data_IF_525204736073
#
_entry.id   IF_525204736073
#
_cell.length_a   1.000
_cell.length_b   1.000
_cell.length_c   1.000
_cell.angle_alpha   90.00
_cell.angle_beta   90.00
_cell.angle_gamma   90.00
#
_symmetry.space_group_name_H-M   'P 1'
#
loop_
_entity.id
_entity.type
_entity.pdbx_description
1 polymer ?
#
# COMPACT_ATOMS: atom_id res chain seq x y z
N UNK A 1 16.56 -7.97 -13.13
CA UNK A 1 16.87 -6.32 -12.25
C UNK A 1 16.03 -6.15 -10.88
N UNK A 2 16.12 -6.97 -10.58
CA UNK A 2 15.04 -7.44 -9.14
C UNK A 2 16.22 -6.11 -7.62
N UNK A 3 16.98 -5.85 -8.06
CA UNK A 3 17.65 -5.13 -7.06
C UNK A 3 17.08 -3.43 -6.77
N UNK A 4 16.35 -2.78 -7.68
CA UNK A 4 15.83 -1.68 -7.54
C UNK A 4 14.26 -1.96 -7.25
N UNK A 5 13.71 -3.15 -6.91
CA UNK A 5 12.17 -3.16 -6.58
C UNK A 5 12.16 -3.44 -5.03
N UNK A 6 11.49 -2.71 -4.39
CA UNK A 6 10.59 -3.17 -2.77
C UNK A 6 9.47 -3.39 -2.83
N UNK A 7 9.09 -4.17 -2.06
CA UNK A 7 8.20 -4.58 -1.44
C UNK A 7 7.39 -4.12 -0.42
N UNK A 8 6.76 -3.53 -0.01
CA UNK A 8 6.04 -3.16 1.34
C UNK A 8 4.66 -4.33 1.74
N UNK A 9 4.62 -4.17 3.42
CA UNK A 9 3.63 -4.77 3.75
C UNK A 9 3.32 -4.15 4.73
N UNK A 10 1.93 -3.43 4.57
CA UNK A 10 1.04 -2.89 5.14
C UNK A 10 -0.12 -3.12 6.08
N UNK A 11 -0.04 -3.26 7.69
CA UNK A 11 -1.30 -3.69 8.11
C UNK A 11 -2.26 -2.48 8.41
N UNK A 12 -3.50 -2.77 8.19
CA UNK A 12 -4.38 -1.64 8.82
C UNK A 12 -5.48 -1.80 9.82
N UNK A 13 -5.33 -1.21 10.79
CA UNK A 13 -6.30 -1.90 11.71
C UNK A 13 -7.07 -0.87 12.41
N UNK A 14 -8.63 -0.73 12.63
CA UNK A 14 -9.74 0.18 13.59
C UNK A 14 -11.03 -0.48 13.55
N UNK A 15 -11.95 0.00 13.88
CA UNK A 15 -12.95 -0.65 14.51
C UNK A 15 -14.14 -0.26 12.81
N UNK A 16 -13.70 0.85 12.07
CA UNK A 16 -14.12 0.86 10.75
C UNK A 16 -13.89 -0.30 9.87
N UNK A 17 -12.55 -0.47 9.74
CA UNK A 17 -11.95 -1.17 8.87
C UNK A 17 -12.57 -2.90 9.50
N UNK A 18 -12.71 -3.42 10.93
CA UNK A 18 -13.09 -4.47 11.53
C UNK A 18 -14.63 -5.09 10.75
N UNK A 19 -15.39 -3.55 11.25
CA UNK A 19 -16.99 -3.59 10.54
C UNK A 19 -17.33 -4.03 9.14
N UNK A 20 -16.50 -3.49 8.74
CA UNK A 20 -16.57 -4.28 6.62
C UNK A 20 -16.88 -6.15 6.43
N UNK A 21 -17.52 -6.11 5.25
CA UNK A 21 -17.82 -7.39 5.15
C UNK A 21 -17.24 -8.11 4.99
N UNK A 22 -16.92 -9.37 5.28
CA UNK A 22 -15.92 -10.43 4.60
C UNK A 22 -15.68 -10.37 3.32
N UNK A 23 -16.67 -9.96 2.41
CA UNK A 23 -16.79 -9.77 0.99
C UNK A 23 -16.75 -8.78 0.30
N UNK A 24 -16.02 -7.68 1.15
CA UNK A 24 -15.66 -6.19 1.22
C UNK A 24 -14.63 -6.27 0.04
N UNK A 25 -15.65 -5.20 -1.43
CA UNK A 25 -13.99 -5.23 -2.28
C UNK A 25 -13.17 -3.77 -1.48
N UNK A 26 -12.11 -4.41 -0.94
CA UNK A 26 -11.33 -3.04 -0.50
C UNK A 26 -9.98 -3.23 -1.42
N UNK A 27 -9.99 -1.64 -1.76
CA UNK A 27 -8.46 -1.63 -2.80
C UNK A 27 -7.75 -0.89 -1.71
N UNK A 28 -6.45 -1.67 -2.37
CA UNK A 28 -5.39 -0.73 -2.47
C UNK A 28 -5.48 0.72 -3.27
N UNK A 29 -5.20 1.82 -2.63
CA UNK A 29 -4.41 3.22 -3.29
C UNK A 29 -3.21 3.66 -3.26
N UNK A 30 -2.20 3.29 -3.82
CA UNK A 30 -0.73 3.46 -4.06
C UNK A 30 -0.55 4.81 -5.03
N UNK A 31 0.46 5.52 -4.27
CA UNK A 31 0.43 6.13 -5.59
C UNK A 31 2.32 6.85 -4.87
N UNK A 32 3.35 6.83 -6.19
CA UNK A 32 4.47 7.55 -5.87
C UNK A 32 4.67 8.93 -6.96
N UNK A 33 5.91 9.32 -6.73
CA UNK A 33 6.19 10.25 -7.16
C UNK A 33 7.38 10.15 -8.39
N UNK A 34 7.72 10.59 -9.68
CA UNK A 34 8.02 10.74 -10.82
C UNK A 34 8.99 9.44 -11.11
N UNK A 35 9.55 8.88 -9.60
CA UNK A 35 10.86 8.44 -9.98
C UNK A 35 10.20 6.74 -9.62
N UNK A 36 9.10 6.33 -9.01
CA UNK A 36 8.44 5.07 -8.62
C UNK A 36 7.55 5.18 -9.64
N UNK A 37 7.28 3.77 -9.81
CA UNK A 37 6.72 2.78 -10.75
C UNK A 37 6.11 1.54 -9.62
N UNK A 38 4.58 1.88 -9.31
CA UNK A 38 3.92 0.68 -8.99
C UNK A 38 3.61 -0.52 -9.29
N UNK A 39 3.93 -1.65 -9.76
CA UNK A 39 3.93 -2.66 -10.02
C UNK A 39 2.79 -3.69 -10.08
N UNK A 40 2.78 -4.04 -8.67
CA UNK A 40 1.53 -4.63 -8.35
C UNK A 40 0.89 -3.46 -6.57
N UNK A 41 -0.52 -4.18 -6.36
CA UNK A 41 -0.76 -3.32 -5.30
C UNK A 41 -2.45 -4.17 -5.26
N UNK A 42 -2.45 -4.47 -3.80
CA UNK A 42 -3.14 -5.71 -3.43
C UNK A 42 -3.95 -5.18 -1.93
N UNK A 43 -5.33 -5.34 -1.60
CA UNK A 43 -5.24 -5.31 -0.08
C UNK A 43 -6.33 -6.95 0.04
N UNK A 44 -5.98 -6.75 1.50
CA UNK A 44 -6.93 -8.29 2.10
C UNK A 44 -6.88 -8.32 2.79
N UNK A 45 -8.02 -9.35 3.65
CA UNK A 45 -8.48 -9.39 4.85
C UNK A 45 -7.35 -10.16 5.92
N UNK A 46 -6.90 -9.42 6.42
CA UNK A 46 -5.69 -9.95 7.79
C UNK A 46 -6.64 -10.75 9.13
N UNK A 47 -6.76 -12.21 8.91
CA UNK A 47 -7.14 -13.07 10.12
C UNK A 47 -6.56 -12.48 11.03
N UNK A 48 -5.45 -12.47 11.46
CA UNK A 48 -4.62 -12.12 12.58
C UNK A 48 -4.90 -11.21 13.73
N UNK A 49 -5.25 -10.08 12.73
CA UNK A 49 -5.26 -8.87 13.78
C UNK A 49 -6.97 -8.35 13.10
N UNK A 50 -7.65 -9.15 12.07
CA UNK A 50 -9.05 -8.70 12.08
C UNK A 50 -8.93 -7.09 11.35
N UNK A 51 -8.09 -6.83 10.54
CA UNK A 51 -8.08 -5.64 10.40
C UNK A 51 -7.62 -6.56 8.91
N UNK A 52 -6.93 -5.25 7.60
CA UNK A 52 -6.91 -5.59 6.39
C UNK A 52 -5.27 -5.00 5.82
N UNK A 53 -4.71 -6.00 5.47
CA UNK A 53 -3.74 -5.65 5.02
C UNK A 53 -2.96 -5.66 3.26
N UNK A 54 -2.55 -4.52 3.46
CA UNK A 54 -2.41 -4.11 2.11
C UNK A 54 -0.74 -4.38 1.29
N UNK A 55 -0.41 -5.23 0.42
CA UNK A 55 0.82 -5.51 -0.55
C UNK A 55 0.89 -5.03 -1.28
N UNK A 56 2.18 -4.21 -1.59
CA UNK A 56 2.60 -2.94 -3.20
C UNK A 56 3.78 -3.45 -3.61
N UNK A 57 4.20 -3.44 -4.23
CA UNK A 57 5.41 -3.69 -4.95
C UNK A 57 5.94 -2.18 -5.72
N UNK A 58 7.18 -1.63 -5.97
CA UNK A 58 7.48 -0.81 -6.76
C UNK A 58 9.33 -1.10 -7.35
N UNK A 59 8.86 -0.86 -8.21
CA UNK A 59 10.49 -0.46 -8.87
C UNK A 59 10.60 1.50 -9.15
N UNK A 60 12.09 1.12 -8.08
CA UNK A 60 13.00 2.58 -8.84
C UNK A 60 13.61 2.58 -10.10
N UNK A 61 13.01 3.67 -11.07
CA UNK A 61 13.52 4.20 -11.95
C UNK A 61 15.02 4.82 -11.73
N UNK A 62 15.41 5.52 -11.07
CA UNK A 62 16.50 6.19 -10.88
C UNK A 62 17.16 5.70 -9.30
N UNK A 63 18.54 4.77 -9.50
CA UNK A 63 18.86 4.20 -8.57
C UNK A 63 19.25 4.88 -7.41
N UNK A 64 19.79 6.19 -7.70
CA UNK A 64 20.34 7.37 -6.78
C UNK A 64 19.80 8.34 -6.31
N UNK A 65 17.91 8.06 -6.61
CA UNK A 65 17.30 9.23 -5.80
C UNK A 65 16.18 8.82 -5.04
N UNK A 66 15.69 9.34 -3.96
CA UNK A 66 14.34 8.54 -3.21
C UNK A 66 13.18 8.47 -4.52
N UNK A 67 12.31 7.73 -3.76
CA UNK A 67 10.86 7.42 -3.73
C UNK A 67 9.92 7.74 -3.11
N UNK A 68 9.16 8.67 -3.34
CA UNK A 68 8.23 9.30 -1.86
C UNK A 68 7.02 7.95 -2.44
N UNK A 69 6.51 7.76 -1.26
CA UNK A 69 5.06 6.86 -1.43
C UNK A 69 3.94 7.16 -0.17
N UNK A 70 2.58 7.21 -1.25
CA UNK A 70 1.67 7.40 -0.54
C UNK A 70 0.35 5.97 -0.60
N UNK A 71 -0.04 5.57 0.38
CA UNK A 71 -1.07 4.82 -0.18
C UNK A 71 -1.96 4.99 1.14
N UNK A 72 -3.41 4.17 0.82
CA UNK A 72 -4.44 4.46 1.38
C UNK A 72 -5.48 3.04 0.92
N UNK A 73 -6.47 2.69 2.28
CA UNK A 73 -7.46 1.60 1.73
C UNK A 73 -8.88 2.44 1.17
N UNK A 74 -9.15 1.83 0.07
CA UNK A 74 -10.20 2.60 -0.57
C UNK A 74 -11.61 1.23 -0.34
N UNK A 75 -12.87 1.90 -0.23
CA UNK A 75 -14.09 1.09 -0.40
C UNK A 75 -15.18 1.86 -0.56
N UNK A 76 -15.87 1.36 -1.66
CA UNK A 76 -16.91 2.08 -2.79
C UNK A 76 -17.02 3.39 -2.98
N UNK A 77 -15.68 3.75 -3.11
CA UNK A 77 -15.17 5.01 -3.57
C UNK A 77 -14.31 6.12 -2.45
N UNK A 78 -14.82 5.76 -1.05
CA UNK A 78 -14.20 6.29 0.19
C UNK A 78 -13.01 5.61 0.53
N UNK A 79 -12.07 6.98 1.31
CA UNK A 79 -11.02 6.00 1.73
C UNK A 79 -11.30 5.81 3.14
N UNK A 80 -10.88 4.29 3.55
CA UNK A 80 -11.20 4.23 4.67
C UNK A 80 -10.31 3.75 5.44
N UNK A 81 -9.00 4.40 5.36
CA UNK A 81 -7.96 4.32 5.98
C UNK A 81 -7.26 5.51 6.51
N UNK A 82 -6.59 6.01 7.23
CA UNK A 82 -5.43 6.84 7.16
C UNK A 82 -4.88 7.03 6.17
N UNK A 83 -3.90 7.67 5.52
CA UNK A 83 -2.56 7.97 4.00
C UNK A 83 -1.35 7.61 4.84
N UNK A 84 -0.87 6.29 4.92
CA UNK A 84 0.39 5.73 4.95
C UNK A 84 1.20 6.93 4.04
N UNK A 85 2.13 6.99 4.57
CA UNK A 85 3.49 8.05 4.26
C UNK A 85 4.95 7.34 3.99
N UNK A 86 5.89 7.30 3.31
CA UNK A 86 6.73 6.88 3.03
C UNK A 86 7.89 7.04 2.06
N UNK A 87 9.10 7.54 2.79
CA UNK A 87 10.27 7.48 1.51
C UNK A 87 11.67 6.17 1.42
N UNK A 88 11.37 5.92 0.28
CA UNK A 88 12.37 4.55 -0.24
C UNK A 88 13.41 5.34 -0.34
N UNK A 89 14.80 5.61 0.45
CA UNK A 89 15.85 5.75 0.25
C UNK A 89 16.84 4.94 -0.96
N UNK A 90 17.46 5.64 -1.38
CA UNK A 90 18.64 4.69 -2.45
C UNK A 90 19.12 3.81 -1.43
N UNK A 91 19.67 2.67 -1.96
CA UNK A 91 20.59 1.48 -1.03
C UNK A 91 22.36 2.22 -1.15
#
# INVERSE_FOLDING_TARGET
>A
ELRQQVQYVVDFEGPALRALPAEASVKAVVTSDANGKVLENIAYRNPATGGWRMTFRIQRLQADRPVELRAFLQHDNHAVSETWTHISLPE
#
